data_IF_837051033800
#
_entry.id   IF_837051033800
#
_cell.length_a   1.000
_cell.length_b   1.000
_cell.length_c   1.000
_cell.angle_alpha   90.00
_cell.angle_beta   90.00
_cell.angle_gamma   90.00
#
_symmetry.space_group_name_H-M   'P 1'
#
loop_
_entity.id
_entity.type
_entity.pdbx_description
1 polymer ?
#
# COMPACT_ATOMS: atom_id res chain seq x y z
N UNK A 1 9.63 -46.42 -61.81
CA UNK A 1 9.85 -46.39 -60.50
C UNK A 1 10.56 -45.39 -59.82
N UNK A 2 10.14 -44.63 -58.99
CA UNK A 2 9.10 -45.31 -57.59
C UNK A 2 8.62 -43.42 -57.40
N UNK A 3 7.72 -43.69 -56.90
CA UNK A 3 6.41 -42.93 -56.09
C UNK A 3 6.64 -41.45 -55.81
N UNK A 4 5.32 -40.48 -55.85
CA UNK A 4 5.17 -39.41 -55.47
C UNK A 4 4.84 -39.44 -53.89
N UNK A 5 5.09 -38.13 -53.22
CA UNK A 5 3.65 -37.43 -52.96
C UNK A 5 4.32 -36.19 -52.85
N UNK A 6 3.10 -35.31 -53.25
CA UNK A 6 1.97 -34.29 -52.97
C UNK A 6 2.30 -33.44 -51.57
N UNK A 7 1.88 -32.43 -51.40
CA UNK A 7 0.57 -31.86 -52.48
C UNK A 7 0.94 -30.20 -51.87
N UNK A 8 0.23 -29.11 -53.04
CA UNK A 8 0.15 -28.14 -53.03
C UNK A 8 -1.38 -27.82 -51.31
N UNK A 9 -1.54 -26.82 -51.62
CA UNK A 9 -1.10 -25.38 -51.92
C UNK A 9 -1.66 -24.35 -51.12
N UNK A 10 -1.35 -22.99 -51.40
CA UNK A 10 -2.28 -21.79 -50.39
C UNK A 10 -2.21 -21.02 -49.49
N UNK A 11 -1.45 -20.07 -49.37
CA UNK A 11 -1.31 -19.02 -48.54
C UNK A 11 -2.86 -18.41 -48.88
N UNK A 12 -3.55 -18.31 -47.86
CA UNK A 12 -4.51 -16.91 -47.45
C UNK A 12 -4.46 -16.31 -46.45
N UNK A 13 -4.12 -15.00 -46.24
CA UNK A 13 -3.84 -14.15 -45.42
C UNK A 13 -5.07 -14.07 -44.77
N UNK A 14 -5.64 -14.12 -43.82
CA UNK A 14 -6.96 -13.62 -42.94
C UNK A 14 -6.50 -12.80 -41.83
N UNK A 15 -7.54 -11.51 -42.23
CA UNK A 15 -7.57 -9.95 -41.95
C UNK A 15 -7.45 -9.90 -40.00
N UNK A 16 -6.58 -10.20 -39.21
CA UNK A 16 -6.89 -10.28 -37.73
C UNK A 16 -7.88 -9.00 -37.30
N UNK A 17 -9.09 -9.25 -37.18
CA UNK A 17 -10.01 -8.92 -36.72
C UNK A 17 -9.40 -8.25 -34.94
N UNK A 18 -9.59 -7.04 -34.32
CA UNK A 18 -8.79 -7.01 -32.87
C UNK A 18 -10.51 -7.19 -32.53
N UNK A 19 -10.87 -8.14 -31.65
CA UNK A 19 -12.19 -8.61 -31.11
C UNK A 19 -11.12 -8.28 -29.59
N UNK A 20 -12.10 -7.93 -29.21
CA UNK A 20 -11.96 -6.37 -27.78
C UNK A 20 -12.28 -7.86 -26.91
N UNK A 21 -11.45 -8.72 -26.47
CA UNK A 21 -11.31 -9.94 -25.52
C UNK A 21 -11.50 -9.27 -24.49
N UNK A 22 -12.43 -9.01 -23.58
CA UNK A 22 -12.31 -8.76 -22.22
C UNK A 22 -11.37 -9.83 -21.33
N UNK A 23 -10.11 -10.03 -21.19
CA UNK A 23 -9.63 -11.00 -20.74
C UNK A 23 -9.35 -11.26 -19.21
N UNK A 24 -10.44 -11.99 -18.51
CA UNK A 24 -10.42 -11.86 -17.20
C UNK A 24 -9.84 -12.37 -16.64
N UNK A 25 -8.96 -11.81 -15.73
CA UNK A 25 -7.73 -12.05 -15.22
C UNK A 25 -8.46 -11.98 -13.62
N UNK A 26 -7.52 -13.45 -13.00
CA UNK A 26 -7.85 -13.28 -11.78
C UNK A 26 -7.53 -12.48 -11.04
N UNK A 27 -7.89 -11.50 -10.40
CA UNK A 27 -7.90 -11.11 -9.15
C UNK A 27 -7.76 -9.27 -9.18
N UNK A 28 -8.90 -9.45 -10.41
CA UNK A 28 -9.05 -8.07 -11.31
C UNK A 28 -10.31 -7.79 -10.40
N UNK A 29 -10.77 -8.31 -9.34
CA UNK A 29 -11.81 -8.02 -8.38
C UNK A 29 -11.51 -6.81 -7.43
N UNK A 30 -10.36 -7.62 -6.89
CA UNK A 30 -9.22 -6.61 -5.79
C UNK A 30 -9.17 -5.62 -6.07
N UNK A 31 -9.24 -4.70 -7.82
CA UNK A 31 -9.17 -3.22 -7.98
C UNK A 31 -10.50 -2.41 -7.78
N UNK A 32 -11.50 -3.25 -7.53
CA UNK A 32 -12.61 -2.87 -7.41
C UNK A 32 -12.71 -1.26 -6.10
N UNK A 33 -13.07 -0.48 -6.31
CA UNK A 33 -12.73 0.52 -4.97
C UNK A 33 -14.24 0.25 -4.30
N UNK A 34 -15.20 -0.32 -4.84
CA UNK A 34 -16.02 -0.11 -3.83
C UNK A 34 -16.53 -1.78 -3.52
N UNK A 35 -15.75 -2.40 -3.51
CA UNK A 35 -15.41 -3.76 -3.12
C UNK A 35 -14.31 -3.79 -1.47
N UNK A 36 -13.92 -2.60 -1.40
CA UNK A 36 -12.95 -2.30 -0.55
C UNK A 36 -13.25 -1.70 0.73
N UNK A 37 -13.80 -2.88 1.81
CA UNK A 37 -13.71 -2.38 2.75
C UNK A 37 -12.54 -1.26 3.84
N UNK A 38 -12.53 -0.55 3.19
CA UNK A 38 -11.62 0.79 3.48
C UNK A 38 -11.66 0.96 4.92
N UNK A 39 -13.22 1.99 5.14
CA UNK A 39 -13.84 2.31 6.12
C UNK A 39 -14.05 1.73 7.64
N UNK A 40 -13.98 -0.04 7.53
CA UNK A 40 -13.40 -0.83 8.58
C UNK A 40 -12.22 -1.02 8.88
N UNK A 41 -11.27 -0.99 7.99
CA UNK A 41 -9.40 -1.34 8.20
C UNK A 41 -9.09 0.02 8.43
N UNK A 42 -9.37 1.14 7.73
CA UNK A 42 -9.07 2.45 8.05
C UNK A 42 -10.06 3.49 7.91
N UNK A 43 -10.03 3.11 9.17
CA UNK A 43 -11.51 4.83 9.31
C UNK A 43 -10.56 6.15 9.09
N UNK A 44 -10.53 6.42 7.82
CA UNK A 44 -9.97 7.73 7.51
C UNK A 44 -10.72 8.37 7.54
N UNK A 45 -11.93 9.01 8.01
CA UNK A 45 -12.85 9.60 7.91
C UNK A 45 -13.11 11.11 9.51
N UNK A 46 -12.69 10.22 9.81
CA UNK A 46 -12.17 10.76 11.59
C UNK A 46 -10.59 11.25 11.86
N UNK A 47 -10.01 11.30 11.09
CA UNK A 47 -8.47 11.43 11.22
C UNK A 47 -8.46 12.92 10.60
N UNK A 48 -8.13 13.88 11.40
CA UNK A 48 -8.13 15.13 11.03
C UNK A 48 -5.87 15.14 11.32
N UNK A 49 -5.50 15.30 10.01
CA UNK A 49 -4.25 15.40 9.61
C UNK A 49 -3.61 16.75 9.82
N UNK A 50 -3.02 17.56 10.68
CA UNK A 50 -3.05 18.50 11.07
C UNK A 50 -1.40 18.77 11.20
N UNK A 51 -0.67 19.49 10.27
CA UNK A 51 0.53 19.94 10.72
C UNK A 51 1.03 20.98 11.83
N UNK A 52 1.14 20.72 13.34
CA UNK A 52 1.02 21.91 14.12
C UNK A 52 2.50 21.36 14.56
N UNK A 53 2.83 22.56 14.88
CA UNK A 53 4.21 22.44 15.71
C UNK A 53 3.87 22.60 17.11
N UNK A 54 4.17 21.63 18.23
CA UNK A 54 4.00 21.42 19.54
C UNK A 54 4.87 21.46 20.14
N UNK A 55 4.96 22.10 21.42
CA UNK A 55 6.16 21.74 22.11
C UNK A 55 6.06 20.45 23.15
N UNK A 56 7.12 19.90 23.48
CA UNK A 56 7.00 18.37 24.35
C UNK A 56 6.35 18.79 25.57
N UNK A 57 6.04 19.58 26.17
CA UNK A 57 5.08 20.10 27.38
C UNK A 57 3.73 19.91 27.23
N UNK A 58 3.17 20.30 25.53
CA UNK A 58 2.11 20.50 25.25
C UNK A 58 1.77 18.68 24.85
N UNK A 59 2.58 18.31 24.18
CA UNK A 59 2.29 17.02 24.02
C UNK A 59 2.53 16.13 24.93
N UNK A 60 3.01 16.49 26.06
CA UNK A 60 2.92 15.53 27.32
C UNK A 60 1.41 15.76 28.25
N UNK A 61 0.93 16.82 27.94
CA UNK A 61 -0.17 17.37 28.79
C UNK A 61 -1.76 16.72 28.19
N UNK A 62 -1.59 17.02 26.57
CA UNK A 62 -2.67 16.22 25.98
C UNK A 62 -2.95 14.38 25.97
N UNK A 63 -1.05 13.66 26.33
CA UNK A 63 -1.81 12.37 26.72
C UNK A 63 -2.35 12.28 27.78
N UNK A 64 -1.91 12.79 28.88
CA UNK A 64 -2.14 13.03 29.94
C UNK A 64 -3.87 13.08 30.31
N UNK A 65 -3.96 14.11 29.09
CA UNK A 65 -5.84 14.16 29.38
C UNK A 65 -6.06 13.27 28.17
N UNK A 66 -6.05 12.32 27.61
CA UNK A 66 -6.36 11.22 26.27
C UNK A 66 -6.85 12.36 25.07
N UNK A 67 -6.02 12.89 24.89
CA UNK A 67 -6.87 13.77 23.78
C UNK A 67 -5.64 13.29 22.28
N UNK A 68 -4.74 12.30 22.58
CA UNK A 68 -4.08 12.47 21.61
C UNK A 68 -4.07 11.03 22.73
N UNK A 69 -4.23 9.35 21.56
CA UNK A 69 -3.84 8.17 21.44
C UNK A 69 -1.81 8.07 20.67
N UNK A 70 -1.41 7.95 21.75
CA UNK A 70 0.40 7.62 21.28
C UNK A 70 0.60 5.91 21.06
N UNK A 71 -0.10 4.81 21.73
CA UNK A 71 0.08 3.66 21.20
C UNK A 71 -1.26 2.90 20.84
N UNK A 72 -2.24 3.55 19.43
CA UNK A 72 -3.05 2.35 19.14
C UNK A 72 -2.50 0.75 19.09
N UNK A 73 -3.52 0.35 18.43
CA UNK A 73 -3.38 -1.28 18.62
C UNK A 73 -2.89 -1.77 17.12
N UNK A 74 -2.89 -0.78 16.17
CA UNK A 74 -2.39 -1.27 14.93
C UNK A 74 -0.95 -0.59 14.77
N UNK A 75 -0.44 0.07 16.06
CA UNK A 75 0.78 0.86 15.69
C UNK A 75 1.99 -0.85 15.96
N UNK A 76 2.90 -0.81 15.08
CA UNK A 76 3.78 -1.72 15.58
C UNK A 76 4.27 -2.08 16.37
N UNK A 77 4.74 -3.26 17.03
CA UNK A 77 5.54 -3.39 18.14
C UNK A 77 6.89 -2.53 18.43
N UNK A 78 7.54 -2.60 20.00
CA UNK A 78 8.88 -2.20 19.98
C UNK A 78 9.57 -2.17 18.72
N UNK A 79 9.84 -1.10 18.45
CA UNK A 79 10.93 -1.10 16.51
C UNK A 79 12.31 -0.73 17.00
N UNK A 80 12.33 -0.19 18.28
CA UNK A 80 13.37 0.22 18.64
C UNK A 80 14.35 -0.10 19.54
N UNK A 81 15.44 -0.40 18.65
CA UNK A 81 16.88 -0.53 19.35
C UNK A 81 17.20 -0.05 20.74
N UNK A 82 18.16 -0.47 21.65
CA UNK A 82 18.43 0.31 22.88
C UNK A 82 19.50 1.38 21.67
N UNK A 83 20.39 1.42 20.89
CA UNK A 83 21.23 2.66 19.90
C UNK A 83 19.99 3.36 19.52
N UNK A 84 19.13 3.29 18.93
CA UNK A 84 18.08 4.31 18.85
C UNK A 84 17.69 5.02 19.62
N UNK A 85 17.39 4.55 20.84
CA UNK A 85 16.47 5.40 22.22
C UNK A 85 17.73 6.07 22.72
N UNK A 86 19.25 5.69 22.38
CA UNK A 86 20.53 6.66 22.84
C UNK A 86 20.60 7.85 21.97
N UNK A 87 20.66 7.41 21.14
CA UNK A 87 21.00 8.26 19.95
C UNK A 87 20.17 9.32 19.75
N UNK A 88 18.63 9.12 20.12
CA UNK A 88 17.49 10.28 20.77
C UNK A 88 17.88 10.94 22.00
N UNK A 89 18.40 10.57 23.19
CA UNK A 89 18.74 11.16 24.38
C UNK A 89 19.86 12.11 24.10
N UNK A 90 20.97 11.78 23.29
CA UNK A 90 21.97 12.28 22.81
C UNK A 90 21.79 14.20 22.01
N UNK A 91 20.55 13.57 21.14
CA UNK A 91 19.96 14.84 20.64
C UNK A 91 19.50 15.54 20.93
N UNK A 92 18.92 15.75 21.76
CA UNK A 92 17.80 16.12 23.04
C UNK A 92 19.20 17.00 23.93
N UNK A 93 19.98 16.09 24.81
CA UNK A 93 20.78 16.57 25.58
C UNK A 93 22.01 17.41 25.14
N UNK A 94 22.84 16.51 24.29
CA UNK A 94 24.11 17.12 24.04
C UNK A 94 24.45 17.79 22.59
N UNK A 95 23.36 17.88 21.75
CA UNK A 95 23.80 18.38 20.32
C UNK A 95 22.74 20.08 20.79
N UNK A 96 22.17 20.34 21.62
CA UNK A 96 22.16 22.19 21.98
C UNK A 96 23.05 22.91 22.58
#
# INVERSE_FOLDING_TARGET
MDLKTDTNSHTTNQEYHKQDQTIELEGEETLDPSLQEYDSIYPLSNIRIEKSRMSLYEIKRRIERKDIETAPDFQRESVWRQKQKSELRESITFYT
#
